data_IF_780360226705
#
_entry.id   IF_780360226705
#
_cell.length_a   1.000
_cell.length_b   1.000
_cell.length_c   1.000
_cell.angle_alpha   90.00
_cell.angle_beta   90.00
_cell.angle_gamma   90.00
#
_symmetry.space_group_name_H-M   'P 1'
#
loop_
_entity.id
_entity.type
_entity.pdbx_description
1 polymer ?
#
# COMPACT_ATOMS: atom_id res chain seq x y z
N UNK A 1 -20.70 -6.57 4.79
CA UNK A 1 -19.18 -6.18 5.33
C UNK A 1 -18.87 -6.01 4.16
N UNK A 2 -17.72 -4.22 4.13
CA UNK A 2 -16.69 -3.99 3.25
C UNK A 2 -15.71 -4.20 3.01
N UNK A 3 -14.72 -4.81 2.14
CA UNK A 3 -13.61 -4.83 1.87
C UNK A 3 -12.79 -3.48 2.69
N UNK A 4 -13.25 -2.25 2.78
CA UNK A 4 -12.33 -1.21 3.37
C UNK A 4 -12.47 -1.77 5.19
N UNK A 5 -13.44 -2.17 5.24
CA UNK A 5 -13.30 -2.66 6.91
C UNK A 5 -12.87 -3.31 7.21
N UNK A 6 -12.55 -4.35 6.27
CA UNK A 6 -11.25 -5.88 6.72
C UNK A 6 -9.96 -4.99 6.79
N UNK A 7 -9.89 -4.26 5.99
CA UNK A 7 -8.64 -4.27 5.49
C UNK A 7 -8.07 -3.09 6.57
N UNK A 8 -8.89 -1.97 7.50
CA UNK A 8 -8.84 -1.12 7.97
C UNK A 8 -8.31 -1.59 9.20
N UNK A 9 -8.53 -2.90 9.61
CA UNK A 9 -8.31 -3.88 10.83
C UNK A 9 -6.62 -4.34 10.64
N UNK A 10 -5.90 -3.86 9.33
CA UNK A 10 -4.82 -4.23 9.23
C UNK A 10 -4.05 -2.93 8.51
N UNK A 11 -4.60 -1.94 9.29
CA UNK A 11 -3.63 -0.35 9.05
C UNK A 11 -3.33 -0.35 10.32
N UNK A 12 -2.06 -0.21 10.67
CA UNK A 12 -1.28 0.47 11.48
C UNK A 12 -0.48 1.84 11.36
N UNK A 13 -1.24 2.83 12.54
CA UNK A 13 -0.56 4.24 12.18
C UNK A 13 0.49 4.14 13.02
N UNK A 14 1.78 4.67 12.20
CA UNK A 14 2.48 5.09 12.79
C UNK A 14 2.80 6.86 12.75
N UNK A 15 3.83 7.27 12.89
CA UNK A 15 3.80 8.65 13.55
C UNK A 15 3.21 9.88 12.25
N UNK A 16 3.02 10.76 13.20
CA UNK A 16 1.99 11.85 12.61
C UNK A 16 0.36 11.30 12.15
N UNK A 17 -0.31 10.57 12.56
CA UNK A 17 -1.87 10.07 12.17
C UNK A 17 -2.53 9.98 13.44
N UNK A 18 -3.46 9.44 13.70
CA UNK A 18 -4.15 9.65 15.05
C UNK A 18 -5.23 8.82 14.56
N UNK A 19 -6.08 8.32 15.44
CA UNK A 19 -7.35 7.48 15.63
C UNK A 19 -8.56 8.72 14.73
N UNK A 20 -8.55 9.49 15.03
CA UNK A 20 -9.47 10.74 14.25
C UNK A 20 -8.87 10.55 12.81
N UNK A 21 -7.82 10.04 12.23
CA UNK A 21 -7.95 10.72 11.05
C UNK A 21 -8.48 8.80 10.22
N UNK A 22 -8.98 7.74 10.97
CA UNK A 22 -9.17 6.97 10.48
C UNK A 22 -10.38 6.91 9.18
N UNK A 23 -11.48 8.10 9.30
CA UNK A 23 -12.82 7.91 8.49
C UNK A 23 -11.94 8.69 6.78
N UNK A 24 -10.94 9.57 7.04
CA UNK A 24 -9.77 10.01 6.05
C UNK A 24 -9.53 9.28 5.60
N UNK A 25 -8.35 8.11 6.47
CA UNK A 25 -7.67 7.27 5.75
C UNK A 25 -8.40 5.96 4.63
N UNK A 26 -9.53 5.70 5.66
CA UNK A 26 -10.16 4.63 4.94
C UNK A 26 -10.55 5.35 3.46
N UNK A 27 -10.91 6.20 3.52
CA UNK A 27 -11.91 7.19 2.36
C UNK A 27 -10.26 7.26 1.21
N UNK A 28 -9.67 7.52 1.87
CA UNK A 28 -7.97 7.94 0.73
C UNK A 28 -7.66 6.39 0.51
N UNK A 29 -7.74 5.33 1.12
CA UNK A 29 -6.95 4.18 0.74
C UNK A 29 -7.73 3.34 -0.46
N UNK A 30 -8.98 3.56 -0.63
CA UNK A 30 -9.86 2.60 -1.63
C UNK A 30 -9.25 2.28 -2.19
N UNK A 31 -8.30 2.68 -3.18
CA UNK A 31 -8.12 2.24 -4.90
C UNK A 31 -7.17 1.01 -4.03
N UNK A 32 -6.47 0.96 -3.13
CA UNK A 32 -5.20 0.31 -2.37
C UNK A 32 -6.31 -1.13 -1.42
N UNK A 33 -7.15 -0.88 -0.86
CA UNK A 33 -7.88 -2.09 -0.51
C UNK A 33 -8.68 -2.91 -1.53
N UNK A 34 -8.90 -1.99 -3.18
CA UNK A 34 -9.54 -2.55 -3.57
C UNK A 34 -8.56 -3.78 -4.42
N UNK A 35 -7.23 -3.43 -4.43
CA UNK A 35 -5.92 -4.05 -4.79
C UNK A 35 -5.89 -4.91 -4.11
N UNK A 36 -6.13 -4.57 -2.92
CA UNK A 36 -5.64 -6.04 -1.63
C UNK A 36 -6.94 -7.55 -1.75
N UNK A 37 -8.18 -7.19 -2.49
CA UNK A 37 -8.96 -8.20 -2.41
C UNK A 37 -8.44 -9.41 -2.46
N UNK A 38 -7.44 -9.53 -3.52
CA UNK A 38 -7.20 -10.50 -3.86
C UNK A 38 -6.71 -11.59 -3.15
N UNK A 39 -6.10 -11.16 -1.87
CA UNK A 39 -4.95 -11.78 -0.89
C UNK A 39 -6.06 -11.72 0.60
N UNK A 40 -5.87 -12.74 1.34
CA UNK A 40 -6.23 -13.33 2.34
C UNK A 40 -5.96 -11.73 3.34
N UNK A 41 -7.01 -11.23 3.74
CA UNK A 41 -6.39 -10.04 5.01
C UNK A 41 -5.27 -10.37 6.02
N UNK A 42 -5.07 -11.63 6.17
CA UNK A 42 -4.22 -12.02 7.54
C UNK A 42 -2.71 -11.79 7.19
N UNK A 43 -2.56 -12.28 5.44
CA UNK A 43 -1.19 -12.25 4.80
C UNK A 43 -1.06 -10.37 4.92
N UNK A 44 -2.07 -9.33 4.83
CA UNK A 44 -1.71 -8.22 4.86
C UNK A 44 -1.34 -7.31 5.91
N UNK A 45 -0.67 -6.40 5.84
CA UNK A 45 -0.27 -5.29 6.70
C UNK A 45 0.15 -4.00 6.16
N UNK A 46 -0.46 -3.29 6.87
CA UNK A 46 -0.08 -1.97 6.11
C UNK A 46 0.37 -0.94 7.49
N UNK A 47 1.33 0.26 6.80
CA UNK A 47 2.00 1.13 7.87
C UNK A 47 1.71 2.25 7.25
N UNK A 48 1.38 3.65 8.58
CA UNK A 48 1.30 4.88 7.45
C UNK A 48 1.66 5.75 8.24
N UNK A 49 2.81 6.03 8.21
CA UNK A 49 2.99 7.52 8.77
C UNK A 49 3.34 8.61 7.65
N UNK A 50 3.38 9.70 8.60
CA UNK A 50 3.71 11.41 7.84
C UNK A 50 4.49 12.31 9.11
N UNK A 51 5.47 12.65 8.27
CA UNK A 51 6.53 13.21 9.36
C UNK A 51 6.24 14.35 8.77
N UNK A 52 6.67 15.17 9.80
CA UNK A 52 6.73 17.11 10.00
C UNK A 52 5.17 17.50 9.36
N UNK A 53 4.11 17.09 9.53
CA UNK A 53 2.75 17.29 9.17
C UNK A 53 2.10 18.47 9.24
N UNK A 54 2.15 18.97 8.18
CA UNK A 54 1.45 20.47 8.42
C UNK A 54 2.21 21.14 8.18
N UNK A 55 3.78 20.96 7.90
CA UNK A 55 5.08 21.45 8.11
C UNK A 55 5.74 21.48 6.30
N UNK A 56 6.30 22.96 6.76
CA UNK A 56 7.75 22.51 5.29
C UNK A 56 8.60 20.87 5.30
N UNK A 57 8.33 20.15 4.10
CA UNK A 57 8.94 19.39 4.25
C UNK A 57 8.69 18.10 4.66
N UNK A 58 7.52 17.93 4.66
CA UNK A 58 6.17 16.99 5.26
C UNK A 58 6.11 16.07 3.91
N UNK A 59 6.07 14.83 4.82
CA UNK A 59 6.65 13.63 3.68
C UNK A 59 5.52 12.68 4.34
N UNK A 60 4.90 11.80 3.73
CA UNK A 60 4.21 10.75 4.08
C UNK A 60 3.99 9.16 2.95
N UNK A 61 4.73 8.46 4.23
CA UNK A 61 4.77 6.92 3.30
C UNK A 61 3.68 6.08 3.60
N UNK A 62 3.39 5.48 2.81
CA UNK A 62 2.44 3.76 2.73
C UNK A 62 3.23 2.67 2.85
N UNK A 63 3.22 1.99 3.62
CA UNK A 63 4.60 0.44 3.43
C UNK A 63 3.30 -0.60 3.44
N UNK A 64 3.23 -1.45 2.57
CA UNK A 64 2.26 -2.83 2.56
C UNK A 64 3.20 -3.52 2.53
N UNK A 65 2.85 -4.83 3.36
CA UNK A 65 3.81 -6.14 3.28
C UNK A 65 2.80 -6.80 2.79
N UNK A 66 2.54 -7.73 2.03
CA UNK A 66 1.68 -9.07 1.97
C UNK A 66 3.14 -10.27 1.76
N UNK A 67 2.17 -11.15 2.24
CA UNK A 67 3.12 -12.86 2.44
C UNK A 67 3.65 -13.24 1.00
N UNK A 68 4.67 -13.43 1.37
CA UNK A 68 5.27 -13.68 -0.31
C UNK A 68 5.43 -12.72 -1.22
N UNK A 69 5.13 -11.82 -1.23
CA UNK A 69 5.60 -10.72 -2.36
C UNK A 69 6.60 -9.76 -1.03
N UNK A 70 7.36 -9.01 -2.28
CA UNK A 70 8.21 -7.91 -1.83
C UNK A 70 7.90 -6.84 -0.97
N UNK A 71 7.84 -6.17 0.37
CA UNK A 71 7.10 -5.00 0.99
C UNK A 71 7.40 -3.77 0.06
N UNK A 72 6.61 -3.05 -0.49
CA UNK A 72 6.49 -1.51 -1.22
C UNK A 72 6.17 -0.67 -0.69
N UNK A 73 6.61 -0.24 -0.83
CA UNK A 73 6.79 1.93 -0.25
C UNK A 73 6.30 2.76 -0.84
N UNK A 74 5.36 3.34 -0.82
CA UNK A 74 4.81 4.70 -1.81
C UNK A 74 5.34 5.67 -1.20
N UNK A 75 5.81 7.00 -1.53
CA UNK A 75 6.72 8.42 -0.32
C UNK A 75 6.20 8.95 -1.10
N UNK A 76 5.58 10.35 -0.54
CA UNK A 76 4.98 11.56 -1.38
C UNK A 76 5.37 12.89 -0.23
N UNK A 77 5.89 13.67 -1.36
CA UNK A 77 6.18 15.02 -0.09
C UNK A 77 5.57 16.07 -0.79
N UNK A 78 4.41 15.48 -1.12
CA UNK A 78 2.80 17.14 -1.62
C UNK A 78 2.52 17.34 -0.22
N UNK A 79 2.41 19.09 -0.53
CA UNK A 79 2.42 19.77 1.45
C UNK A 79 0.98 19.12 1.73
N UNK A 80 0.08 19.25 1.23
CA UNK A 80 -1.47 18.59 1.47
C UNK A 80 -1.47 16.88 1.68
N UNK A 81 -2.03 17.46 3.02
CA UNK A 81 -2.33 15.85 3.70
C UNK A 81 -2.81 14.92 2.98
N UNK A 82 -4.21 15.34 2.33
CA UNK A 82 -5.01 14.40 1.48
C UNK A 82 -4.17 13.83 0.28
N UNK A 83 -3.94 15.14 -0.46
CA UNK A 83 -2.78 14.88 -1.59
C UNK A 83 -1.80 13.66 -1.24
N UNK A 84 -1.29 13.87 -0.37
CA UNK A 84 0.16 13.13 -0.01
C UNK A 84 -0.56 11.41 0.32
N UNK A 85 -1.29 11.24 0.99
CA UNK A 85 -1.74 10.00 1.29
C UNK A 85 -2.29 9.72 0.01
N UNK A 86 -2.66 9.82 -0.78
CA UNK A 86 -3.37 9.18 -1.97
C UNK A 86 -2.44 9.29 -2.96
N UNK A 87 -1.07 10.10 -3.15
CA UNK A 87 -0.12 9.81 -3.72
C UNK A 87 0.80 9.00 -3.68
N UNK A 88 0.88 8.80 -2.16
CA UNK A 88 1.65 7.92 -1.57
C UNK A 88 0.94 6.72 -2.45
N UNK A 89 -0.43 6.84 -1.80
CA UNK A 89 -1.02 4.90 -2.08
C UNK A 89 -1.01 5.01 -3.63
N UNK A 90 -0.94 5.49 -4.98
CA UNK A 90 -1.07 5.41 -6.09
C UNK A 90 0.38 4.66 -6.31
N UNK A 91 1.56 5.27 -5.36
CA UNK A 91 2.68 4.63 -5.62
C UNK A 91 2.39 2.81 -5.55
N UNK A 92 2.14 3.04 -4.54
CA UNK A 92 1.93 1.59 -3.67
C UNK A 92 1.37 1.04 -4.48
N UNK A 93 0.08 1.07 -4.91
CA UNK A 93 -0.82 0.20 -5.72
C UNK A 93 -0.07 -0.05 -7.37
N UNK A 94 0.63 0.77 -7.42
CA UNK A 94 1.31 0.54 -8.99
C UNK A 94 2.62 -0.37 -8.92
N UNK A 95 2.87 -0.57 -7.36
CA UNK A 95 4.31 -1.30 -7.46
C UNK A 95 3.68 -2.93 -6.56
N UNK A 96 2.49 -2.62 -5.91
CA UNK A 96 1.74 -3.89 -5.42
C UNK A 96 1.27 -4.21 -7.13
N UNK A 97 0.81 -4.03 -8.33
CA UNK A 97 0.11 -4.53 -9.38
C UNK A 97 1.40 -4.92 -10.00
N UNK A 98 2.41 -3.85 -10.07
CA UNK A 98 3.75 -5.33 -11.03
C UNK A 98 4.11 -6.17 -10.15
N UNK A 99 4.16 -6.16 -8.79
CA UNK A 99 5.07 -6.91 -7.87
C UNK A 99 4.07 -8.48 -7.73
N UNK A 100 2.34 -8.14 -8.15
CA UNK A 100 1.59 -9.32 -8.40
C UNK A 100 1.90 -10.24 -9.85
N UNK A 101 1.93 -9.30 -10.46
CA UNK A 101 2.26 -9.49 -12.20
C UNK A 101 3.37 -10.55 -12.21
N UNK A 102 4.62 -9.89 -11.71
CA UNK A 102 5.89 -10.21 -12.22
C UNK A 102 5.59 -12.14 -10.92
N UNK A 103 5.26 -11.90 -10.14
CA UNK A 103 4.48 -13.41 -9.28
C UNK A 103 4.12 -14.29 -10.22
N UNK A 104 3.00 -13.53 -10.52
CA UNK A 104 2.19 -14.75 -11.46
C UNK A 104 2.91 -14.98 -12.60
N UNK A 105 3.69 -14.02 -13.51
CA UNK A 105 4.46 -14.64 -14.43
C UNK A 105 5.20 -15.61 -14.06
N UNK A 106 6.43 -15.47 -12.81
CA UNK A 106 6.89 -16.46 -12.23
C UNK A 106 6.64 -17.74 -12.37
N UNK A 107 5.74 -17.46 -11.68
CA UNK A 107 5.13 -18.90 -11.24
C UNK A 107 4.19 -19.58 -12.63
N UNK A 108 3.73 -18.76 -13.48
CA UNK A 108 2.97 -19.11 -14.18
C UNK A 108 4.39 -20.02 -15.69
N UNK A 109 5.30 -19.34 -15.74
CA UNK A 109 6.63 -19.97 -16.40
C UNK A 109 7.40 -20.68 -15.40
N UNK A 110 6.82 -21.69 -15.06
CA UNK A 110 7.31 -22.46 -14.04
C UNK A 110 8.64 -23.33 -14.97
N UNK A 111 7.71 -23.70 -16.35
CA UNK A 111 8.57 -24.73 -16.86
C UNK A 111 9.82 -24.41 -17.53
N UNK A 112 10.45 -25.29 -17.88
CA UNK A 112 12.15 -24.90 -17.68
C UNK A 112 12.25 -24.04 -19.13
N UNK A 113 12.86 -22.94 -18.72
CA UNK A 113 12.86 -21.93 -19.95
C UNK A 113 14.08 -22.06 -21.22
N UNK A 114 13.77 -21.74 -22.06
CA UNK A 114 15.02 -22.14 -22.92
C UNK A 114 15.60 -21.04 -22.65
N UNK A 115 16.94 -21.69 -22.60
CA UNK A 115 18.01 -20.46 -22.39
C UNK A 115 17.96 -19.62 -23.07
N UNK A 116 18.16 -18.88 -23.12
CA UNK A 116 18.10 -17.87 -24.20
C UNK A 116 19.57 -18.09 -24.50
N UNK A 117 19.53 -18.29 -24.56
CA UNK A 117 20.96 -17.93 -25.01
C UNK A 117 21.15 -17.47 -25.56
#
# INVERSE_FOLDING_TARGET
MSTASVFMDRVRLEDGYHEDDLPFIQHSLTQLFTQLERFDPSMVHIGLRVKDRGRPGMHTSVEVCVSGLPTVIGVSHLADTRAALEDAEAKVVSQLREAADRHHDRHHDRRPRQPRH
#
